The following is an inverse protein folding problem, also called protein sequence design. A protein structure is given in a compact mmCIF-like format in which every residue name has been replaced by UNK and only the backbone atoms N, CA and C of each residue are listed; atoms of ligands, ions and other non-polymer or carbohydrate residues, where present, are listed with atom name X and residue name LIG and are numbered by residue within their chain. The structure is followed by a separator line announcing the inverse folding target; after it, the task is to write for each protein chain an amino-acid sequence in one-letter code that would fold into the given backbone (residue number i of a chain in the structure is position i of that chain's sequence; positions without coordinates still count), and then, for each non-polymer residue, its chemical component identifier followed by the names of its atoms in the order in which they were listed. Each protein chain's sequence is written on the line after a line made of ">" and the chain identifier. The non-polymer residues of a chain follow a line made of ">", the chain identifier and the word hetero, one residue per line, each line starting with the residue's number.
data_IF_578174763129
#
_entry.id   IF_578174763129
#
_cell.length_a   1.000
_cell.length_b   1.000
_cell.length_c   1.000
_cell.angle_alpha   90.00
_cell.angle_beta   90.00
_cell.angle_gamma   90.00
#
_symmetry.space_group_name_H-M   'P 1'
#
loop_
_entity.id
_entity.type
_entity.pdbx_description
1 polymer ?
#
# COMPACT_ATOMS: atom_id res chain seq x y z
N UNK A 1 14.61 -5.60 -1.74
CA UNK A 1 14.89 -4.35 -1.67
C UNK A 1 15.66 -3.50 -2.33
N UNK A 2 16.81 -3.74 -3.02
CA UNK A 2 17.14 -3.04 -4.23
C UNK A 2 16.39 -2.67 -5.55
N UNK A 3 16.00 -3.52 -6.17
CA UNK A 3 15.25 -3.59 -6.90
C UNK A 3 13.68 -2.78 -7.08
N UNK A 4 13.22 -3.17 -5.68
CA UNK A 4 11.80 -2.16 -4.77
C UNK A 4 12.43 -0.94 -5.21
N UNK A 5 13.64 -0.33 -4.70
CA UNK A 5 13.85 1.35 -4.68
C UNK A 5 14.17 1.65 -5.68
N UNK A 6 14.63 0.74 -7.05
CA UNK A 6 15.05 1.32 -8.35
C UNK A 6 13.46 1.59 -9.24
N UNK A 7 12.60 0.52 -8.21
CA UNK A 7 11.49 0.82 -9.30
C UNK A 7 10.72 2.12 -8.31
N UNK A 8 10.73 2.16 -7.58
CA UNK A 8 10.50 3.42 -6.77
C UNK A 8 10.61 4.64 -7.34
N UNK A 9 11.92 4.92 -7.27
CA UNK A 9 12.87 5.56 -8.04
C UNK A 9 12.42 6.42 -9.14
N UNK A 10 12.26 4.83 -10.31
CA UNK A 10 11.73 5.85 -11.27
C UNK A 10 10.35 5.93 -11.77
N UNK A 11 9.33 5.30 -10.70
CA UNK A 11 7.91 6.00 -10.51
C UNK A 11 8.13 7.40 -10.24
N UNK A 12 8.84 7.48 -9.10
CA UNK A 12 9.00 9.19 -8.88
C UNK A 12 9.82 9.84 -10.00
N UNK A 13 10.75 9.37 -11.05
CA UNK A 13 11.32 10.65 -11.66
C UNK A 13 10.10 10.79 -13.19
N UNK A 14 9.31 9.69 -13.09
CA UNK A 14 7.73 10.11 -14.13
C UNK A 14 6.67 10.98 -13.33
N UNK A 15 7.20 10.72 -11.84
CA UNK A 15 5.75 11.86 -11.41
C UNK A 15 6.44 13.15 -11.17
N UNK A 16 7.86 13.49 -11.22
CA UNK A 16 8.33 14.71 -11.20
C UNK A 16 7.86 15.26 -12.88
N UNK A 17 8.19 14.68 -13.84
CA UNK A 17 7.76 14.90 -15.08
C UNK A 17 6.51 15.76 -15.14
N UNK A 18 5.22 14.80 -14.49
CA UNK A 18 3.70 14.72 -14.69
C UNK A 18 3.59 16.30 -13.52
N UNK A 19 4.82 16.40 -13.05
CA UNK A 19 3.94 17.70 -11.52
C UNK A 19 3.73 18.32 -12.01
N UNK A 20 2.68 19.16 -11.48
CA UNK A 20 2.21 20.77 -11.69
C UNK A 20 2.78 21.70 -10.31
N UNK A 21 2.75 22.93 -10.54
CA UNK A 21 2.49 23.90 -9.54
C UNK A 21 1.39 24.48 -9.69
N UNK A 22 0.53 23.86 -10.48
CA UNK A 22 -1.31 24.86 -10.42
C UNK A 22 -1.97 24.29 -9.42
N UNK A 23 -2.70 25.53 -8.47
CA UNK A 23 -2.94 25.49 -7.56
C UNK A 23 -4.74 24.33 -7.51
N UNK A 24 -5.30 24.46 -8.75
CA UNK A 24 -6.33 23.77 -8.58
C UNK A 24 -5.62 22.31 -9.28
N UNK A 25 -5.06 21.65 -9.51
CA UNK A 25 -4.44 20.56 -9.81
C UNK A 25 -3.75 19.72 -8.43
N UNK A 26 -3.30 20.71 -7.69
CA UNK A 26 -2.53 20.19 -6.49
C UNK A 26 -4.01 19.82 -5.32
N UNK A 27 -4.90 20.84 -5.27
CA UNK A 27 -6.29 20.81 -4.30
C UNK A 27 -6.88 19.89 -4.87
N UNK A 28 -7.25 19.12 -6.07
CA UNK A 28 -8.01 18.41 -6.34
C UNK A 28 -7.08 16.98 -5.98
N UNK A 29 -6.00 16.94 -5.92
CA UNK A 29 -5.55 15.56 -5.31
C UNK A 29 -5.22 15.57 -3.63
N UNK A 30 -5.13 16.79 -3.41
CA UNK A 30 -5.30 16.62 -1.53
C UNK A 30 -6.25 16.61 -1.06
N UNK A 31 -7.44 16.83 -2.15
CA UNK A 31 -8.88 16.75 -1.07
C UNK A 31 -9.62 15.11 -1.71
N UNK A 32 -9.09 14.01 -2.28
CA UNK A 32 -9.50 13.22 -2.95
C UNK A 32 -8.65 12.13 -2.43
N UNK A 33 -7.44 12.33 -1.94
CA UNK A 33 -6.25 10.99 -1.80
C UNK A 33 -6.50 10.44 -0.89
N UNK A 34 -6.75 11.00 0.63
CA UNK A 34 -6.70 10.67 1.59
C UNK A 34 -8.38 9.89 2.23
N UNK A 35 -9.23 10.39 1.06
CA UNK A 35 -10.40 9.20 1.38
C UNK A 35 -10.51 8.21 0.37
N UNK A 36 -9.95 8.10 -0.13
CA UNK A 36 -9.73 6.82 -1.40
C UNK A 36 -8.89 6.21 -0.52
N UNK A 37 -7.77 6.72 -0.26
CA UNK A 37 -6.69 5.61 0.33
C UNK A 37 -7.25 4.99 1.81
N UNK A 38 -8.24 5.73 2.46
CA UNK A 38 -8.78 5.66 3.67
C UNK A 38 -10.14 4.31 3.74
N UNK A 39 -10.86 4.78 2.43
CA UNK A 39 -11.56 3.58 2.06
C UNK A 39 -11.05 2.01 1.63
N UNK A 40 -9.98 2.39 1.29
CA UNK A 40 -9.59 1.29 0.73
C UNK A 40 -8.83 0.40 2.04
N UNK A 41 -8.21 1.41 3.14
CA UNK A 41 -7.08 0.43 3.89
C UNK A 41 -8.75 -0.09 4.83
N UNK A 42 -9.75 0.45 5.42
CA UNK A 42 -11.04 -0.05 5.81
C UNK A 42 -11.54 -0.52 4.76
N UNK A 43 -11.36 -1.28 3.68
CA UNK A 43 -12.12 -2.68 3.00
C UNK A 43 -10.53 -3.49 3.05
N UNK A 44 -9.43 -3.06 2.90
CA UNK A 44 -8.18 -4.20 3.25
C UNK A 44 -8.56 -4.94 4.52
N UNK A 45 -8.67 -4.10 5.85
CA UNK A 45 -8.52 -4.37 6.94
C UNK A 45 -9.81 -5.41 7.14
N UNK A 46 -11.37 -5.49 6.63
CA UNK A 46 -12.34 -5.75 6.79
C UNK A 46 -11.94 -7.47 5.99
N UNK A 47 -11.63 -7.31 4.67
CA UNK A 47 -11.04 -8.81 4.31
C UNK A 47 -9.65 -9.63 5.08
N UNK A 48 -8.59 -8.75 5.50
CA UNK A 48 -7.93 -9.89 6.50
C UNK A 48 -8.47 -9.69 7.76
N UNK A 49 -9.63 -9.33 8.25
CA UNK A 49 -10.39 -10.31 9.48
C UNK A 49 -11.16 -11.75 8.68
N UNK A 50 -11.67 -11.72 7.83
CA UNK A 50 -12.41 -12.89 7.30
C UNK A 50 -11.46 -13.80 6.63
N UNK A 51 -10.03 -13.65 6.63
CA UNK A 51 -8.97 -14.61 6.84
C UNK A 51 -8.80 -15.12 7.86
N UNK A 52 -8.14 -14.50 8.88
CA UNK A 52 -7.94 -14.73 10.07
C UNK A 52 -8.79 -15.78 10.64
N UNK A 53 -10.06 -15.13 10.52
CA UNK A 53 -11.26 -15.97 11.18
C UNK A 53 -11.59 -17.72 10.64
N UNK A 54 -11.14 -17.69 9.00
CA UNK A 54 -11.17 -18.99 8.87
C UNK A 54 -10.07 -19.75 8.71
N UNK A 55 -8.52 -18.88 9.24
CA UNK A 55 -7.53 -20.06 9.53
C UNK A 55 -7.42 -20.04 11.39
N UNK A 56 -7.92 -19.37 11.46
CA UNK A 56 -8.48 -19.68 13.14
C UNK A 56 -9.38 -20.98 13.44
N UNK A 57 -10.16 -20.88 12.42
CA UNK A 57 -11.65 -22.23 11.80
C UNK A 57 -10.08 -23.72 11.45
N UNK A 58 -9.46 -23.63 10.71
CA UNK A 58 -9.16 -24.55 10.17
C UNK A 58 -7.83 -24.74 11.09
N UNK A 59 -7.12 -23.82 11.81
CA UNK A 59 -6.22 -24.46 12.84
C UNK A 59 -6.82 -25.08 14.15
N UNK A 60 -7.96 -24.94 14.21
CA UNK A 60 -8.82 -26.31 15.24
C UNK A 60 -9.19 -27.40 14.97
N UNK A 61 -9.26 -27.35 13.44
CA UNK A 61 -10.07 -28.51 13.05
C UNK A 61 -8.95 -29.41 12.10
N UNK A 62 -7.59 -29.00 11.70
CA UNK A 62 -6.72 -29.94 10.86
C UNK A 62 -5.64 -30.35 11.65
N UNK A 63 -5.14 -29.94 12.92
CA UNK A 63 -3.66 -29.70 13.47
C UNK A 63 -2.57 -29.66 12.99
N UNK A 64 -2.59 -29.27 11.41
CA UNK A 64 -1.63 -29.61 10.79
C UNK A 64 -0.64 -28.20 10.65
N UNK A 65 -0.25 -28.24 11.37
CA UNK A 65 1.41 -27.19 11.29
C UNK A 65 2.14 -26.82 10.08
N UNK A 66 2.21 -27.92 9.47
CA UNK A 66 3.02 -27.70 7.83
C UNK A 66 2.13 -26.76 6.91
N UNK A 67 1.01 -26.67 6.57
CA UNK A 67 0.28 -25.99 5.48
C UNK A 67 0.57 -24.33 6.18
N UNK A 68 0.86 -24.10 7.69
CA UNK A 68 0.87 -22.83 8.23
C UNK A 68 2.33 -21.98 7.63
N UNK A 69 3.09 -22.33 7.23
CA UNK A 69 4.23 -21.96 6.91
C UNK A 69 4.25 -21.14 5.80
N UNK A 70 3.88 -21.39 4.85
CA UNK A 70 3.52 -20.96 3.33
C UNK A 70 2.57 -19.38 4.04
N UNK A 71 1.50 -19.88 4.72
CA UNK A 71 0.40 -18.70 5.26
C UNK A 71 1.39 -17.53 6.04
N UNK A 72 2.16 -17.92 7.31
CA UNK A 72 2.64 -17.57 7.67
C UNK A 72 3.56 -16.18 7.10
N UNK A 73 4.91 -16.61 6.24
CA UNK A 73 5.05 -16.12 5.11
C UNK A 73 4.18 -14.99 4.26
N UNK A 74 2.65 -15.46 4.07
CA UNK A 74 2.34 -14.27 3.56
C UNK A 74 1.54 -13.42 4.02
N UNK A 75 1.23 -13.78 5.35
CA UNK A 75 0.58 -12.82 6.27
C UNK A 75 1.55 -11.99 6.67
N UNK A 76 2.84 -11.97 6.85
CA UNK A 76 3.88 -11.55 6.74
C UNK A 76 3.80 -9.91 5.33
N UNK A 77 3.77 -10.52 4.21
CA UNK A 77 4.12 -9.64 3.36
C UNK A 77 2.71 -8.83 3.71
N UNK A 78 1.28 -9.25 3.72
CA UNK A 78 0.21 -8.69 3.72
C UNK A 78 0.32 -7.52 4.64
N UNK A 79 0.80 -8.03 5.84
CA UNK A 79 1.35 -6.99 7.10
C UNK A 79 2.10 -5.78 6.86
N UNK A 80 3.53 -5.91 5.86
CA UNK A 80 3.92 -4.99 5.43
C UNK A 80 3.08 -3.81 4.77
N UNK A 81 2.72 -4.51 3.62
CA UNK A 81 1.73 -3.91 2.56
C UNK A 81 1.01 -3.17 3.26
N UNK A 82 0.29 -3.34 3.73
CA UNK A 82 -0.68 -2.87 4.47
C UNK A 82 -0.01 -1.57 5.86
N UNK A 83 1.08 -1.90 6.33
CA UNK A 83 1.72 -0.98 7.25
C UNK A 83 2.01 0.28 6.00
N UNK A 84 2.98 -0.32 4.87
CA UNK A 84 3.01 0.90 3.91
C UNK A 84 1.98 1.67 3.73
N UNK A 85 0.87 1.15 3.63
CA UNK A 85 -0.61 2.03 3.24
C UNK A 85 -0.72 3.32 4.60
N UNK A 86 -0.92 2.40 5.58
CA UNK A 86 -1.08 3.12 6.56
C UNK A 86 0.12 4.55 6.57
N UNK A 87 1.50 4.34 5.96
CA UNK A 87 2.33 5.55 6.21
C UNK A 87 1.87 6.31 5.08
N UNK A 88 1.63 5.80 3.61
CA UNK A 88 1.21 6.54 2.94
C UNK A 88 -0.06 7.44 3.05
N UNK A 89 -0.81 6.70 3.81
CA UNK A 89 -2.18 7.80 4.49
C UNK A 89 -1.76 8.76 5.27
N UNK A 90 -0.72 8.41 5.98
CA UNK A 90 -0.44 9.59 6.88
C UNK A 90 0.20 10.51 5.97
N UNK A 91 1.53 9.88 5.39
CA UNK A 91 1.36 11.01 4.18
C UNK A 91 0.89 12.14 3.59
N UNK A 92 -0.07 11.34 2.68
CA UNK A 92 -1.24 12.25 1.91
C UNK A 92 -2.10 12.78 3.07
N UNK A 93 -2.13 12.77 4.36
CA UNK A 93 -2.40 14.29 5.14
C UNK A 93 -1.25 15.07 5.44
N UNK A 94 -0.30 14.76 6.11
CA UNK A 94 0.72 15.45 6.45
C UNK A 94 1.25 16.03 5.10
N UNK A 95 1.69 16.03 4.38
CA UNK A 95 2.03 17.01 3.13
C UNK A 95 1.50 17.97 2.54
N UNK A 96 -0.04 18.29 2.58
CA UNK A 96 -0.93 18.97 2.27
C UNK A 96 -0.63 20.46 3.30
N UNK A 97 -0.70 19.59 4.45
CA UNK A 97 -0.08 20.17 5.98
C UNK A 97 1.14 20.96 5.73
N UNK A 98 2.00 20.40 5.64
CA UNK A 98 3.75 20.59 4.93
C UNK A 98 3.47 22.04 4.58
N UNK A 99 2.88 21.76 3.28
CA UNK A 99 2.92 22.92 2.04
C UNK A 99 2.23 24.10 2.53
N UNK A 100 0.99 24.26 3.73
CA UNK A 100 0.56 25.34 3.69
C UNK A 100 1.41 25.94 5.08
N UNK A 101 2.06 25.31 5.69
CA UNK A 101 2.59 25.92 7.05
C UNK A 101 4.41 25.97 6.83
N UNK A 102 4.89 25.58 5.42
CA UNK A 102 5.77 25.65 5.07
C UNK A 102 6.69 24.63 6.24
N UNK A 103 8.07 24.13 5.96
CA UNK A 103 8.72 23.48 7.02
C UNK A 103 9.78 24.16 7.43
N UNK A 104 9.22 24.63 8.77
CA UNK A 104 9.75 25.57 9.93
C UNK A 104 10.87 25.75 10.19
N UNK A 105 12.00 24.42 9.61
CA UNK A 105 13.52 24.08 9.74
C UNK A 105 14.49 23.83 8.73
N UNK A 106 14.02 24.23 7.73
CA UNK A 106 14.88 23.86 6.66
C UNK A 106 14.90 24.77 5.31
N UNK A 107 15.71 25.84 4.99
CA UNK A 107 16.08 26.71 4.56
C UNK A 107 15.62 25.77 2.95
N UNK A 108 15.06 26.28 1.73
CA UNK A 108 14.88 25.56 0.71
C UNK A 108 16.15 26.10 -0.16
N UNK A 109 16.66 24.85 -0.78
CA UNK A 109 18.39 25.49 -1.83
C UNK A 109 17.69 26.14 -3.12
N UNK A 110 18.26 27.38 -3.08
CA UNK A 110 17.37 28.08 -4.01
C UNK A 110 18.84 27.36 -5.53
N UNK A 111 18.73 26.76 -5.84
CA UNK A 111 19.37 26.40 -7.04
C UNK A 111 18.82 25.72 -8.21
N UNK A 112 19.12 26.17 -9.42
CA UNK A 112 18.26 26.11 -10.53
C UNK A 112 18.02 24.82 -11.36
N UNK A 113 18.52 23.48 -10.51
CA UNK A 113 18.45 22.27 -10.85
C UNK A 113 17.49 21.85 -10.03
N UNK A 114 16.49 22.38 -8.84
CA UNK A 114 16.47 22.01 -7.81
C UNK A 114 14.45 22.50 -7.79
N UNK A 115 13.50 21.68 -8.84
CA UNK A 115 12.10 22.21 -8.20
C UNK A 115 11.66 22.87 -7.72
N UNK A 116 10.51 23.63 -8.22
CA UNK A 116 10.24 24.45 -7.03
C UNK A 116 9.62 23.61 -5.56
N UNK A 117 9.36 24.03 -4.54
CA UNK A 117 8.76 23.18 -3.76
C UNK A 117 7.33 22.65 -3.82
N UNK A 118 6.56 23.56 -4.55
CA UNK A 118 5.28 23.02 -4.38
C UNK A 118 5.13 21.97 -5.74
N UNK A 119 6.11 21.84 -6.92
CA UNK A 119 6.08 20.85 -7.59
C UNK A 119 6.90 19.41 -7.52
N UNK A 120 7.81 19.41 -6.37
CA UNK A 120 8.20 18.53 -5.57
C UNK A 120 7.20 17.60 -4.62
N UNK A 121 6.53 18.66 -3.72
CA UNK A 121 5.54 18.07 -3.25
C UNK A 121 4.42 17.47 -3.86
N UNK A 122 3.86 18.18 -5.25
CA UNK A 122 2.98 17.39 -5.77
C UNK A 122 3.69 15.75 -6.66
N UNK A 123 4.96 15.98 -6.83
CA UNK A 123 5.49 14.49 -7.23
C UNK A 123 5.65 13.65 -6.33
N UNK A 124 6.13 14.10 -4.66
CA UNK A 124 5.84 12.89 -3.95
C UNK A 124 4.73 12.79 -3.48
N UNK A 125 3.69 13.41 -3.71
CA UNK A 125 1.66 13.28 -3.72
C UNK A 125 1.91 12.01 -4.54
N UNK A 126 1.93 12.57 -5.81
CA UNK A 126 1.86 11.25 -7.10
C UNK A 126 2.54 9.97 -6.90
N UNK A 127 3.26 10.18 -6.49
CA UNK A 127 4.23 8.79 -6.22
C UNK A 127 3.53 7.97 -5.17
N UNK A 128 3.46 8.83 -4.03
CA UNK A 128 2.33 8.41 -2.91
C UNK A 128 0.86 7.57 -3.25
N UNK A 129 0.41 7.99 -4.34
CA UNK A 129 -0.75 7.79 -4.53
C UNK A 129 -0.60 6.57 -5.57
N UNK A 130 0.04 6.77 -6.52
CA UNK A 130 0.80 5.27 -7.60
C UNK A 130 1.20 4.11 -6.59
N UNK A 131 1.98 4.43 -5.78
CA UNK A 131 2.26 3.05 -4.92
C UNK A 131 1.44 2.78 -4.17
N UNK A 132 0.04 3.55 -3.43
CA UNK A 132 -0.61 3.28 -2.62
C UNK A 132 -1.82 2.13 -3.75
N UNK A 133 -1.97 2.63 -5.25
CA UNK A 133 -2.80 1.64 -6.30
C UNK A 133 -1.95 0.23 -6.74
N UNK A 134 -0.16 0.71 -6.47
CA UNK A 134 0.22 -0.61 -6.61
C UNK A 134 0.04 -1.85 -5.65
N UNK A 135 0.36 -1.46 -4.31
CA UNK A 135 0.25 -2.30 -3.34
C UNK A 135 -1.10 -2.71 -2.88
N UNK A 136 -2.28 -1.68 -3.64
CA UNK A 136 -3.63 -2.06 -3.32
C UNK A 136 -4.06 -3.20 -4.54
N UNK A 137 -3.48 -3.16 -5.89
CA UNK A 137 -3.44 -4.39 -6.44
C UNK A 137 -2.67 -5.50 -6.11
N UNK A 138 -1.44 -5.62 -5.20
CA UNK A 138 -0.93 -6.70 -4.85
C UNK A 138 -1.67 -7.21 -3.49
N UNK A 139 -2.61 -6.30 -2.93
CA UNK A 139 -3.12 -6.78 -1.82
C UNK A 139 -4.40 -7.47 -2.71
N UNK A 140 -4.89 -6.90 -3.43
CA UNK A 140 -6.28 -7.77 -4.14
C UNK A 140 -5.95 -9.24 -4.78
N UNK A 141 -4.84 -9.29 -5.22
CA UNK A 141 -4.14 -10.57 -5.87
C UNK A 141 -4.02 -11.51 -5.00
N UNK A 142 -3.51 -11.56 -4.23
CA UNK A 142 -3.50 -11.81 -2.55
C UNK A 142 -4.53 -12.53 -1.95
N UNK A 143 -5.39 -11.29 -2.33
CA UNK A 143 -6.98 -11.97 -1.26
C UNK A 143 -7.61 -12.86 -2.41
N UNK A 144 -7.59 -12.92 -3.43
CA UNK A 144 -7.77 -14.24 -4.65
C UNK A 144 -7.36 -15.35 -4.70
N UNK A 145 -5.90 -15.01 -4.53
CA UNK A 145 -4.77 -16.46 -4.39
C UNK A 145 -5.62 -17.15 -3.37
N UNK A 146 -5.67 -16.75 -1.99
CA UNK A 146 -6.29 -17.32 -1.05
C UNK A 146 -7.60 -17.77 -1.01
N UNK A 147 -8.81 -16.86 -1.70
CA UNK A 147 -9.95 -17.70 -1.96
C UNK A 147 -9.92 -18.94 -3.11
N UNK A 148 -8.64 -18.71 -3.97
CA UNK A 148 -8.59 -19.58 -4.65
C UNK A 148 -8.12 -21.10 -4.06
N UNK A 149 -6.79 -21.06 -3.50
CA UNK A 149 -5.88 -22.06 -2.92
C UNK A 149 -6.88 -22.85 -1.73
N UNK A 150 -8.08 -22.00 -1.07
CA UNK A 150 -8.70 -22.67 -0.28
C UNK A 150 -9.76 -23.88 -0.12
N UNK A 151 -10.32 -23.84 -1.49
CA UNK A 151 -10.82 -25.48 -1.48
C UNK A 151 -10.04 -26.67 -2.24
N UNK A 152 -8.57 -25.99 -2.31
CA UNK A 152 -7.99 -27.25 -2.61
C UNK A 152 -7.16 -27.61 -1.49
N UNK A 153 -6.75 -26.86 0.19
CA UNK A 153 -6.67 -27.01 0.79
C UNK A 153 -7.87 -27.95 1.92
N UNK A 154 -9.14 -27.88 1.50
CA UNK A 154 -10.17 -28.66 1.88
C UNK A 154 -10.34 -29.83 1.46
N UNK A 155 -10.49 -29.72 -0.26
CA UNK A 155 -10.39 -31.13 -1.35
C UNK A 155 -9.35 -32.28 -0.68
N UNK A 156 -7.71 -31.73 -0.34
CA UNK A 156 -7.08 -32.79 -0.43
C UNK A 156 -6.81 -33.42 0.63
N UNK A 157 -8.13 -33.20 1.77
CA UNK A 157 -8.14 -34.02 2.78
C UNK A 157 -8.98 -35.06 3.13
N UNK A 158 -9.72 -35.57 1.53
CA UNK A 158 -10.46 -36.42 1.51
C UNK A 158 -10.24 -37.31 0.56
N UNK A 159 -9.11 -37.52 0.19
CA UNK A 159 -8.10 -38.25 -0.59
C UNK A 159 -6.81 -39.38 0.52
N UNK A 160 -6.84 -38.27 1.44
CA UNK A 160 -5.54 -38.98 2.17
C UNK A 160 -6.39 -39.93 3.51
N UNK A 161 -7.69 -40.46 2.94
CA UNK A 161 -8.39 -41.38 4.19
C UNK A 161 -8.83 -42.54 3.50
N UNK A 162 -8.85 -42.81 2.10
CA UNK A 162 -9.14 -44.10 1.52
C UNK A 162 -7.53 -44.70 2.03
#
# INVERSE_FOLDING_TARGET
>A
MFRTILITAFIFLVCLGFSTDSEMAYKLLESSTPGIIGAILGGLTAGVSVIFSVLITLATTTGSTIQLNRFTSFLMCLKRDILILVFCLLASLLLPYLRVTGIPLMSYPAHPLVPPRDTLITAVELTVIIVSVAIIIEVINIMFSLVIQFPQLMSRKDTDKE
#
